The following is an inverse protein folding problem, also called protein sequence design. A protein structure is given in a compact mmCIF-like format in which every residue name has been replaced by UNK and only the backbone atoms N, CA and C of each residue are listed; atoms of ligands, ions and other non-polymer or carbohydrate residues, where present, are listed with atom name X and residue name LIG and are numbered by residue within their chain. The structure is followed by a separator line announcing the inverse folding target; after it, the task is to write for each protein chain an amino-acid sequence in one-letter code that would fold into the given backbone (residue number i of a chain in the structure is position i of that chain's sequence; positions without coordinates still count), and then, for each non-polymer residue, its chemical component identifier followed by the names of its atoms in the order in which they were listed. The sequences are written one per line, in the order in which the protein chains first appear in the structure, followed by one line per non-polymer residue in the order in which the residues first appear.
data_IF_443227671416
#
_entry.id   IF_443227671416
#
_cell.length_a   1.000
_cell.length_b   1.000
_cell.length_c   1.000
_cell.angle_alpha   90.00
_cell.angle_beta   90.00
_cell.angle_gamma   90.00
#
_symmetry.space_group_name_H-M   'P 1'
#
loop_
_entity.id
_entity.type
_entity.pdbx_description
1 polymer ?
#
# COMPACT_ATOMS: atom_id res chain seq x y z
N UNK A 1 21.76 15.34 3.30
CA UNK A 1 20.30 15.23 3.66
C UNK A 1 19.41 15.46 2.84
N UNK A 2 19.15 16.25 1.78
CA UNK A 2 18.03 16.21 1.01
C UNK A 2 18.07 15.03 0.22
N UNK A 3 18.48 14.39 -0.37
CA UNK A 3 19.04 13.27 -1.11
C UNK A 3 18.22 12.12 -0.58
N UNK A 4 18.22 12.04 0.74
CA UNK A 4 17.39 10.95 1.59
C UNK A 4 16.47 11.35 1.85
N UNK A 5 15.92 12.39 2.08
CA UNK A 5 14.97 13.19 2.50
C UNK A 5 14.13 12.52 1.15
N UNK A 6 14.38 12.25 -0.04
CA UNK A 6 13.72 12.70 -1.66
C UNK A 6 13.38 10.66 -2.01
N UNK A 7 14.81 10.11 -1.00
CA UNK A 7 14.14 8.68 -1.05
C UNK A 7 13.25 8.66 -0.40
N UNK A 8 13.40 9.20 1.03
CA UNK A 8 12.75 8.82 1.86
C UNK A 8 11.20 8.79 1.50
N UNK A 9 10.14 10.14 0.97
CA UNK A 9 9.29 10.74 0.22
C UNK A 9 9.47 9.78 -0.77
N UNK A 10 9.56 9.21 -1.49
CA UNK A 10 9.37 8.44 -2.76
C UNK A 10 9.20 6.97 -2.88
N UNK A 11 9.92 6.40 -0.86
CA UNK A 11 9.55 5.42 -0.27
C UNK A 11 8.20 5.21 -0.15
N UNK A 12 8.30 6.36 1.03
CA UNK A 12 6.62 6.25 1.26
C UNK A 12 5.27 6.49 0.16
N UNK A 13 5.59 7.43 -1.14
CA UNK A 13 4.88 6.88 -1.47
C UNK A 13 4.53 5.92 -3.02
N UNK A 14 5.38 4.98 -2.57
CA UNK A 14 5.32 3.41 -3.55
C UNK A 14 5.17 2.71 -2.21
N UNK A 15 4.77 2.98 -0.88
CA UNK A 15 4.17 1.98 0.25
C UNK A 15 2.58 2.43 0.14
N UNK A 16 2.47 3.91 0.50
CA UNK A 16 1.24 4.30 0.97
C UNK A 16 0.21 4.23 -0.57
N UNK A 17 -0.51 3.67 -0.29
CA UNK A 17 -1.92 3.30 -1.06
C UNK A 17 -2.87 4.18 -0.91
N UNK A 18 -4.33 4.39 -1.52
CA UNK A 18 -5.52 4.42 -1.32
C UNK A 18 -6.12 3.87 -0.10
N UNK A 19 -5.76 2.37 -0.47
CA UNK A 19 -6.39 1.75 1.12
C UNK A 19 -5.57 2.54 2.58
N UNK A 20 -4.71 2.67 2.77
CA UNK A 20 -3.89 3.15 3.81
C UNK A 20 -4.28 4.48 3.96
N UNK A 21 -4.53 5.61 2.96
CA UNK A 21 -5.01 7.08 3.17
C UNK A 21 -6.39 6.80 3.60
N UNK A 22 -7.47 5.73 2.95
CA UNK A 22 -9.00 5.39 3.17
C UNK A 22 -9.12 5.24 4.84
N UNK A 23 -7.47 4.57 5.74
CA UNK A 23 -7.95 4.58 6.64
C UNK A 23 -8.41 2.97 6.96
N UNK A 24 -8.51 1.95 6.12
CA UNK A 24 -9.60 1.10 6.45
C UNK A 24 -8.60 0.11 6.62
N UNK A 25 -7.36 0.25 5.96
CA UNK A 25 -6.24 -0.64 6.13
C UNK A 25 -5.75 -0.99 7.77
N UNK A 26 -5.84 0.38 8.15
CA UNK A 26 -5.08 0.41 9.57
C UNK A 26 -6.40 0.37 10.62
N UNK A 27 -7.74 0.34 10.22
CA UNK A 27 -8.75 -0.09 10.90
C UNK A 27 -8.40 -1.75 10.98
N UNK A 28 -8.59 -2.28 9.92
CA UNK A 28 -8.34 -3.76 10.01
C UNK A 28 -7.15 -4.25 10.64
N UNK A 29 -6.23 -3.75 10.54
CA UNK A 29 -4.76 -4.61 10.70
C UNK A 29 -4.44 -3.61 12.12
N UNK A 30 -4.80 -2.55 12.65
CA UNK A 30 -3.88 -2.40 14.17
C UNK A 30 -4.95 -1.71 14.79
N UNK A 31 -5.92 -0.64 14.39
CA UNK A 31 -7.39 -0.67 15.08
C UNK A 31 -7.98 -1.34 15.82
N UNK A 32 -8.48 -2.71 15.11
CA UNK A 32 -9.02 -3.90 15.55
C UNK A 32 -8.55 -4.72 16.41
N UNK A 33 -7.62 -4.22 16.85
CA UNK A 33 -6.81 -5.08 18.16
C UNK A 33 -7.01 -4.13 19.44
N UNK A 34 -7.56 -2.85 19.67
CA UNK A 34 -7.38 -2.06 20.48
C UNK A 34 -5.99 -1.38 20.58
N UNK A 35 -6.10 -1.52 22.33
CA UNK A 35 -4.13 -1.31 22.68
C UNK A 35 -2.99 -2.24 22.55
N UNK A 36 -3.70 -3.57 21.79
CA UNK A 36 -2.29 -4.39 21.12
C UNK A 36 -2.01 -4.26 19.94
N UNK A 37 -3.02 -3.39 19.06
CA UNK A 37 -3.30 -2.27 17.81
C UNK A 37 -1.94 -1.45 18.02
N UNK A 38 -1.80 -0.87 19.26
CA UNK A 38 -0.71 0.09 19.15
C UNK A 38 1.02 -0.62 19.20
N UNK A 39 1.08 -1.59 19.78
CA UNK A 39 2.41 -2.93 19.70
C UNK A 39 2.49 -2.73 18.46
N UNK A 40 1.56 -3.42 17.61
CA UNK A 40 1.45 -4.01 16.24
C UNK A 40 1.63 -2.84 15.46
N UNK A 41 1.18 -1.52 15.35
CA UNK A 41 2.05 -0.28 14.63
C UNK A 41 3.47 0.25 14.77
N UNK A 42 3.80 -0.19 15.99
CA UNK A 42 5.14 -0.32 16.84
C UNK A 42 6.08 -1.16 16.16
N UNK A 43 5.92 -2.24 15.86
CA UNK A 43 6.66 -3.54 15.41
C UNK A 43 6.66 -2.98 14.15
N UNK A 44 5.15 -3.01 13.26
CA UNK A 44 5.10 -2.06 11.87
C UNK A 44 6.20 -1.03 11.15
N UNK A 45 6.36 -0.52 12.27
CA UNK A 45 7.44 0.78 12.06
C UNK A 45 8.41 0.17 12.17
N UNK A 46 8.99 -0.99 13.06
CA UNK A 46 10.55 -1.45 13.15
C UNK A 46 11.05 -2.02 11.53
N UNK A 47 9.87 -2.98 11.26
CA UNK A 47 10.09 -3.98 9.85
C UNK A 47 10.27 -2.72 9.01
N UNK A 48 9.27 -1.96 8.92
CA UNK A 48 9.29 -1.18 7.55
C UNK A 48 10.54 -0.34 7.39
N UNK A 49 11.05 0.18 8.65
CA UNK A 49 12.13 0.83 8.71
C UNK A 49 13.80 0.08 8.49
N UNK A 50 13.66 -1.26 8.83
CA UNK A 50 14.54 -2.27 8.36
C UNK A 50 14.67 -2.63 6.64
N UNK A 51 13.06 -3.45 6.72
CA UNK A 51 12.81 -3.38 5.18
C UNK A 51 13.09 -2.50 4.45
N UNK A 52 12.81 -1.44 4.57
CA UNK A 52 13.12 -0.05 3.74
C UNK A 52 14.46 -0.31 3.35
N UNK A 53 15.21 0.31 4.46
CA UNK A 53 16.74 -0.17 4.22
C UNK A 53 18.06 -1.41 3.76
N UNK A 54 16.72 -2.05 3.57
CA UNK A 54 17.63 -3.07 2.90
C UNK A 54 16.73 -2.83 1.66
N UNK A 55 16.02 -2.81 1.35
CA UNK A 55 15.63 -2.48 -0.12
C UNK A 55 16.41 -1.43 -1.25
N UNK A 56 16.18 -0.63 -0.41
CA UNK A 56 17.26 0.66 -1.20
C UNK A 56 18.21 0.64 -1.25
N UNK A 57 19.06 -0.26 -0.02
CA UNK A 57 20.32 -0.77 -0.23
C UNK A 57 20.65 -1.47 -1.12
N UNK A 58 20.29 -2.43 -1.48
CA UNK A 58 19.75 -3.88 -2.17
C UNK A 58 19.66 -3.41 -3.77
N UNK A 59 18.90 -2.16 -3.62
CA UNK A 59 19.09 -1.23 -5.22
C UNK A 59 20.36 -0.33 -5.40
N UNK A 60 20.58 -0.03 -4.67
CA UNK A 60 21.94 0.89 -4.82
C UNK A 60 23.21 0.12 -5.24
N UNK A 61 23.16 -1.27 -4.40
CA UNK A 61 24.37 -2.33 -4.73
C UNK A 61 24.24 -2.74 -6.40
N UNK A 62 23.26 -3.23 -6.52
CA UNK A 62 22.37 -3.74 -7.62
C UNK A 62 22.99 -2.86 -9.19
N UNK A 63 22.91 -1.48 -8.76
CA UNK A 63 22.24 -0.37 -9.82
C UNK A 63 21.28 -0.42 -10.83
N UNK A 64 20.05 -1.29 -10.52
CA UNK A 64 19.55 -1.81 -11.32
C UNK A 64 18.35 -1.26 -11.73
N UNK A 65 17.75 -1.07 -12.88
CA UNK A 65 16.92 -0.32 -13.77
C UNK A 65 15.76 -1.08 -13.87
N UNK A 66 15.87 -2.43 -13.68
CA UNK A 66 14.70 -3.49 -13.42
C UNK A 66 14.78 -4.41 -12.45
N UNK A 67 13.36 -4.23 -12.02
CA UNK A 67 12.90 -5.12 -10.70
C UNK A 67 13.06 -6.88 -11.23
N UNK A 68 12.30 -6.93 -12.57
CA UNK A 68 12.96 -8.49 -12.86
C UNK A 68 13.97 -9.37 -12.34
N UNK A 69 15.39 -8.82 -12.60
CA UNK A 69 17.09 -9.08 -12.43
C UNK A 69 16.82 -9.48 -11.02
N UNK A 70 16.62 -8.71 -10.17
CA UNK A 70 17.04 -9.01 -8.93
C UNK A 70 15.56 -9.86 -8.28
N UNK A 71 14.33 -10.09 -8.61
CA UNK A 71 13.29 -11.16 -8.16
C UNK A 71 13.54 -11.70 -8.53
N UNK A 72 13.70 -12.60 -10.09
CA UNK A 72 14.65 -14.09 -10.32
C UNK A 72 15.99 -14.57 -9.94
N UNK A 73 16.43 -13.46 -9.87
CA UNK A 73 18.20 -13.68 -8.77
C UNK A 73 17.84 -14.42 -7.53
N UNK A 74 17.61 -13.93 -6.46
CA UNK A 74 16.92 -14.03 -5.30
C UNK A 74 16.23 -15.18 -5.37
N UNK A 75 15.31 -15.58 -6.14
CA UNK A 75 14.34 -16.75 -5.68
C UNK A 75 14.61 -18.29 -6.45
N UNK A 76 15.40 -18.01 -7.83
CA UNK A 76 15.81 -18.89 -8.91
C UNK A 76 14.97 -19.55 -9.17
N UNK A 77 15.36 -20.89 -10.16
CA UNK A 77 14.10 -21.15 -11.22
C UNK A 77 12.71 -21.66 -11.01
N UNK A 78 12.64 -22.54 -9.94
CA UNK A 78 11.68 -23.04 -9.49
C UNK A 78 10.53 -22.04 -8.68
N UNK A 79 11.15 -21.54 -7.30
CA UNK A 79 10.46 -20.82 -6.90
C UNK A 79 10.03 -19.50 -7.67
N UNK A 80 10.76 -19.05 -8.53
CA UNK A 80 10.17 -17.79 -9.66
C UNK A 80 9.24 -18.04 -10.61
N UNK A 81 8.29 -19.14 -10.56
CA UNK A 81 7.14 -19.62 -10.93
C UNK A 81 6.22 -19.37 -9.77
N UNK A 82 6.55 -19.56 -8.77
CA UNK A 82 5.27 -19.20 -7.87
C UNK A 82 5.43 -17.97 -7.35
N UNK A 83 6.68 -16.87 -7.43
CA UNK A 83 6.68 -15.66 -6.91
C UNK A 83 6.23 -15.03 -7.96
N UNK A 84 5.97 -15.23 -9.54
CA UNK A 84 5.19 -14.56 -10.64
C UNK A 84 3.79 -15.05 -10.34
N UNK A 85 3.35 -16.09 -10.12
CA UNK A 85 2.13 -16.55 -10.08
C UNK A 85 1.50 -15.42 -8.95
N UNK A 86 2.00 -15.32 -7.71
CA UNK A 86 2.08 -14.72 -6.41
C UNK A 86 1.72 -12.57 -6.93
N UNK A 87 2.59 -12.32 -7.77
CA UNK A 87 2.81 -11.13 -8.44
C UNK A 87 1.52 -11.05 -9.22
N UNK A 88 1.01 -12.19 -10.35
CA UNK A 88 -0.08 -11.78 -11.04
C UNK A 88 -1.10 -11.79 -10.65
N UNK A 89 -1.35 -12.58 -8.77
CA UNK A 89 -2.36 -12.63 -8.33
C UNK A 89 -2.73 -11.31 -7.70
N UNK A 90 -1.25 -10.50 -6.92
CA UNK A 90 -1.50 -9.85 -6.41
C UNK A 90 -1.97 -8.49 -7.34
N UNK A 91 -1.37 -8.41 -8.74
CA UNK A 91 -1.58 -6.79 -9.50
C UNK A 91 -3.22 -7.31 -9.72
N UNK A 92 -3.75 -8.29 -10.29
CA UNK A 92 -5.26 -8.13 -10.28
C UNK A 92 -6.10 -8.11 -9.24
N UNK A 93 -5.57 -8.82 -8.10
CA UNK A 93 -6.51 -8.58 -6.80
C UNK A 93 -6.55 -7.52 -6.19
N UNK A 94 -5.31 -6.33 -6.52
CA UNK A 94 -5.17 -4.94 -5.40
C UNK A 94 -5.62 -4.07 -6.69
N UNK A 95 -5.72 -4.16 -7.96
CA UNK A 95 -6.55 -3.65 -8.99
C UNK A 95 -8.21 -3.21 -8.57
N UNK A 96 -8.65 -4.97 -8.55
CA UNK A 96 -9.89 -5.10 -8.05
C UNK A 96 -10.63 -4.24 -6.67
N UNK A 97 -9.49 -4.64 -5.82
CA UNK A 97 -9.95 -3.47 -4.49
C UNK A 97 -9.76 -2.26 -4.75
N UNK A 98 -9.01 -1.43 -5.89
CA UNK A 98 -8.87 -0.44 -5.88
C UNK A 98 -10.39 0.20 -6.95
N UNK A 99 -10.85 -0.70 -7.51
CA UNK A 99 -12.24 -0.69 -8.40
C UNK A 99 -13.45 -0.50 -7.49
N UNK A 100 -13.05 -1.40 -6.27
CA UNK A 100 -14.29 -1.33 -5.07
C UNK A 100 -13.75 -0.11 -4.52
N UNK A 101 -13.17 0.68 -4.24
CA UNK A 101 -12.25 1.66 -3.72
C UNK A 101 -13.51 2.53 -3.97
N UNK A 102 -13.16 2.70 -5.23
CA UNK A 102 -13.67 4.13 -6.21
C UNK A 102 -15.01 4.39 -5.99
N UNK A 103 -15.76 2.97 -6.05
CA UNK A 103 -17.01 2.50 -5.57
C UNK A 103 -17.79 3.50 -4.57
N UNK A 104 -16.95 2.78 -3.43
CA UNK A 104 -17.12 3.12 -1.68
C UNK A 104 -16.89 4.89 -1.30
N UNK A 105 -15.81 5.09 -2.17
CA UNK A 105 -15.62 6.56 -1.85
C UNK A 105 -16.45 7.96 -2.99
N UNK A 106 -17.15 7.86 -3.62
CA UNK A 106 -18.19 8.57 -4.72
C UNK A 106 -19.44 8.26 -3.70
N UNK A 107 -19.53 6.99 -2.69
CA UNK A 107 -20.94 6.62 -2.08
C UNK A 107 -20.91 6.74 -0.79
N UNK A 108 -20.01 7.23 -0.28
CA UNK A 108 -19.63 7.64 1.18
C UNK A 108 -19.28 9.09 1.36
N UNK A 109 -19.19 9.71 -0.13
CA UNK A 109 -19.04 11.23 0.26
C UNK A 109 -20.03 11.91 -0.48
N UNK A 110 -20.84 11.60 -1.23
CA UNK A 110 -21.32 11.99 -2.31
C UNK A 110 -22.83 11.08 -2.60
N UNK A 111 -23.42 10.53 -1.66
CA UNK A 111 -24.28 9.56 -1.67
C UNK A 111 -24.70 8.51 -2.75
N UNK A 112 -23.50 8.73 -3.86
CA UNK A 112 -23.50 7.95 -5.45
C UNK A 112 -23.76 6.25 -4.84
N UNK A 113 -24.60 5.66 -6.07
CA UNK A 113 -24.42 3.89 -5.57
C UNK A 113 -22.79 3.92 -6.19
N UNK A 114 -22.72 2.87 -5.50
CA UNK A 114 -21.26 2.62 -5.34
C UNK A 114 -20.56 2.10 -6.89
N UNK A 115 -21.69 1.54 -7.75
CA UNK A 115 -21.45 1.11 -9.12
C UNK A 115 -21.29 2.22 -10.20
N UNK A 116 -21.80 3.49 -9.71
CA UNK A 116 -21.51 5.03 -10.40
C UNK A 116 -19.95 4.99 -10.28
N UNK A 117 -18.84 4.27 -9.17
CA UNK A 117 -17.93 5.06 -9.31
C UNK A 117 -16.98 4.01 -9.54
N UNK A 118 -17.56 3.00 -9.60
CA UNK A 118 -16.54 1.88 -9.67
C UNK A 118 -16.77 1.55 -11.78
N UNK A 119 -17.64 2.03 -12.29
CA UNK A 119 -17.75 2.38 -13.67
C UNK A 119 -16.91 3.30 -14.02
N UNK A 120 -16.98 4.69 -13.73
CA UNK A 120 -16.18 5.85 -14.02
C UNK A 120 -14.66 5.53 -13.37
N UNK A 121 -14.13 4.53 -12.57
CA UNK A 121 -13.09 4.41 -12.26
C UNK A 121 -12.78 3.43 -13.40
N UNK A 122 -13.16 2.32 -13.79
CA UNK A 122 -12.82 1.33 -14.65
C UNK A 122 -12.80 1.40 -16.34
N UNK A 123 -13.69 2.85 -16.71
CA UNK A 123 -13.66 3.49 -17.92
C UNK A 123 -11.85 4.18 -18.08
N UNK A 124 -12.22 5.24 -17.06
CA UNK A 124 -10.94 5.74 -17.10
C UNK A 124 -9.82 4.84 -17.06
N UNK A 125 -9.60 3.98 -16.11
CA UNK A 125 -8.70 3.23 -16.31
C UNK A 125 -8.27 2.33 -17.55
N UNK A 126 -9.17 1.96 -18.07
CA UNK A 126 -9.09 1.03 -19.69
C UNK A 126 -8.67 2.34 -20.65
N UNK A 127 -9.18 3.53 -20.39
CA UNK A 127 -8.92 4.13 -21.62
C UNK A 127 -7.44 4.74 -21.14
N UNK A 128 -6.72 4.92 -20.12
CA UNK A 128 -5.82 5.12 -19.75
C UNK A 128 -4.73 4.27 -20.25
N UNK A 129 -4.71 3.41 -20.12
CA UNK A 129 -3.91 1.83 -20.31
C UNK A 129 -3.97 1.85 -21.76
N UNK A 130 -5.15 1.99 -22.69
CA UNK A 130 -4.73 2.13 -24.30
C UNK A 130 -4.52 3.21 -24.47
N UNK A 131 -4.26 4.32 -23.91
CA UNK A 131 -3.54 5.53 -24.41
C UNK A 131 -2.49 5.36 -24.13
N UNK A 132 -1.23 4.96 -24.41
CA UNK A 132 0.11 4.92 -24.29
C UNK A 132 0.69 5.82 -22.83
N UNK A 133 0.49 4.96 -21.76
CA UNK A 133 0.59 4.69 -20.91
C UNK A 133 1.97 5.63 -19.87
N UNK A 134 2.67 6.21 -20.62
CA UNK A 134 4.28 6.75 -20.46
C UNK A 134 3.54 7.85 -19.57
N UNK A 135 2.65 8.81 -20.12
CA UNK A 135 2.59 9.95 -19.51
C UNK A 135 1.17 10.14 -18.50
N UNK A 136 0.89 9.26 -17.84
CA UNK A 136 -0.38 9.07 -16.79
C UNK A 136 0.64 8.82 -15.32
N UNK A 137 1.64 7.76 -15.64
CA UNK A 137 2.35 7.40 -14.84
C UNK A 137 2.97 8.56 -13.78
N UNK A 138 2.98 9.92 -14.23
CA UNK A 138 3.77 10.49 -13.60
C UNK A 138 3.39 11.59 -12.72
N UNK A 139 2.18 11.51 -12.11
CA UNK A 139 1.72 12.25 -11.24
C UNK A 139 1.55 12.04 -9.76
N UNK A 140 2.23 10.77 -9.09
CA UNK A 140 1.94 10.52 -8.19
C UNK A 140 2.97 10.75 -7.16
N UNK A 141 3.72 11.59 -7.19
CA UNK A 141 4.94 11.98 -6.26
C UNK A 141 4.68 13.11 -5.71
N UNK A 142 3.67 14.33 -6.07
CA UNK A 142 2.83 15.63 -5.53
C UNK A 142 2.37 15.61 -4.85
N UNK A 143 1.34 14.09 -4.32
CA UNK A 143 0.71 13.76 -3.48
C UNK A 143 0.85 13.58 -2.00
N UNK A 144 2.10 12.69 -1.77
CA UNK A 144 2.44 12.15 -0.74
C UNK A 144 2.90 12.88 0.58
N UNK A 145 3.00 14.62 0.29
CA UNK A 145 3.75 15.66 1.36
C UNK A 145 2.03 15.96 1.52
N UNK A 146 1.12 16.08 0.76
CA UNK A 146 -0.62 16.47 1.82
C UNK A 146 -1.06 15.43 2.63
N UNK A 147 -0.75 14.53 1.67
CA UNK A 147 -1.36 13.39 3.07
C UNK A 147 -0.69 13.15 4.13
N UNK A 148 0.30 12.92 4.18
CA UNK A 148 1.43 13.29 5.72
C UNK A 148 0.84 14.14 6.37
N UNK A 149 0.49 15.47 5.58
CA UNK A 149 -0.25 16.87 5.92
C UNK A 149 -1.22 16.83 6.60
N UNK A 150 -2.20 15.84 6.08
CA UNK A 150 -3.48 15.38 6.64
C UNK A 150 -3.25 15.08 7.17
N UNK A 151 -2.90 12.98 7.41
CA UNK A 151 -2.89 12.53 8.51
C UNK A 151 -2.41 12.93 9.97
N UNK A 152 -1.26 13.81 9.90
CA UNK A 152 -1.00 14.50 11.17
C UNK A 152 -1.87 15.56 11.61
N UNK A 153 -2.49 16.39 10.72
CA UNK A 153 -3.50 17.14 10.76
C UNK A 153 -5.16 16.44 11.86
N UNK A 154 -5.03 15.18 11.10
CA UNK A 154 -6.55 14.58 11.45
C UNK A 154 -6.27 13.39 12.94
N UNK A 155 -4.86 13.43 13.10
CA UNK A 155 -4.40 12.64 14.32
C UNK A 155 -4.52 13.34 15.19
N UNK A 156 -3.77 14.59 15.26
CA UNK A 156 -3.94 15.59 16.18
C UNK A 156 -5.13 15.81 16.53
N UNK A 157 -6.46 16.43 15.90
CA UNK A 157 -7.87 17.02 15.64
C UNK A 157 -8.67 15.57 16.66
N UNK A 158 -8.35 14.72 16.06
CA UNK A 158 -9.46 13.32 16.82
C UNK A 158 -8.80 13.25 18.20
N UNK A 159 -7.53 13.33 18.66
CA UNK A 159 -6.88 13.14 20.04
C UNK A 159 -7.76 13.99 21.00
N UNK A 160 -7.71 15.43 20.47
CA UNK A 160 -8.00 16.54 21.12
C UNK A 160 -9.09 16.81 21.61
N UNK A 161 -10.27 15.74 20.60
CA UNK A 161 -11.26 16.21 20.38
C UNK A 161 -12.28 14.56 21.26
N UNK A 162 -11.77 13.65 21.16
CA UNK A 162 -12.14 12.53 21.69
C UNK A 162 -12.62 12.36 22.86
N UNK A 163 -14.32 11.58 23.03
CA UNK A 163 -15.02 11.83 24.21
C UNK A 163 -15.09 10.92 25.02
N UNK A 164 -14.68 9.67 25.19
CA UNK A 164 -14.42 8.48 25.54
C UNK A 164 -13.24 7.99 25.48
N UNK A 165 -12.31 7.52 26.93
CA UNK A 165 -11.11 6.94 27.27
C UNK A 165 -10.76 6.16 25.97
N UNK A 166 -9.37 5.35 25.78
CA UNK A 166 -9.20 4.90 24.97
C UNK A 166 -9.31 3.31 26.01
N UNK A 167 -9.45 2.95 26.83
CA UNK A 167 -9.81 1.72 27.81
C UNK A 167 -11.74 1.48 27.57
N UNK A 168 -12.13 2.76 27.10
CA UNK A 168 -13.60 2.25 26.75
C UNK A 168 -14.02 2.03 26.01
N UNK A 169 -13.49 2.95 24.92
CA UNK A 169 -13.34 2.46 23.38
C UNK A 169 -11.96 1.03 22.54
N UNK A 170 -11.70 0.65 23.66
CA UNK A 170 -11.15 -0.93 23.65
C UNK A 170 -12.21 -2.06 23.05
N UNK A 171 -12.96 -2.11 23.73
CA UNK A 171 -13.74 -3.36 23.43
C UNK A 171 -14.81 -2.65 22.47
N UNK A 172 -15.09 -2.21 21.51
CA UNK A 172 -15.62 -1.32 20.81
C UNK A 172 -14.59 -1.39 19.20
N UNK A 173 -13.63 -1.22 19.70
CA UNK A 173 -11.99 -1.48 18.73
C UNK A 173 -11.95 -2.85 18.17
N UNK A 174 -12.10 -3.78 19.58
CA UNK A 174 -12.01 -5.09 19.12
C UNK A 174 -13.14 -5.91 18.68
N UNK A 175 -14.12 -5.23 19.08
CA UNK A 175 -15.42 -5.86 17.73
C UNK A 175 -15.37 -5.69 16.77
N UNK A 176 -14.75 -4.61 15.69
CA UNK A 176 -14.07 -4.46 14.71
C UNK A 176 -13.80 -5.77 14.16
N UNK A 177 -13.91 -6.41 12.35
CA UNK A 177 -13.36 -7.11 12.49
C UNK A 177 -11.61 -7.00 12.19
N UNK A 178 -11.07 -8.09 12.55
CA UNK A 178 -9.75 -8.24 12.28
C UNK A 178 -9.21 -10.00 12.01
N UNK A 179 -9.79 -10.31 10.13
CA UNK A 179 -9.45 -10.94 9.62
C UNK A 179 -8.19 -12.66 10.24
N UNK A 180 -7.66 -11.52 11.27
CA UNK A 180 -6.32 -12.17 11.28
C UNK A 180 -6.19 -12.97 13.04
N UNK A 181 -5.37 -13.35 13.48
CA UNK A 181 -5.18 -14.26 14.43
C UNK A 181 -4.73 -13.34 15.93
N UNK A 182 -3.88 -12.61 15.62
CA UNK A 182 -3.46 -12.12 16.79
C UNK A 182 -2.90 -10.66 16.38
N UNK A 183 -2.61 -9.40 17.23
CA UNK A 183 -1.76 -8.38 16.56
C UNK A 183 -0.38 -8.52 15.90
N UNK A 184 0.20 -9.30 16.92
CA UNK A 184 2.02 -9.97 16.16
C UNK A 184 1.94 -10.55 14.63
N UNK A 185 0.93 -11.47 14.81
CA UNK A 185 0.37 -11.57 13.40
C UNK A 185 -0.11 -10.66 12.49
N UNK A 186 -0.77 -10.11 12.30
CA UNK A 186 -1.26 -8.99 11.86
C UNK A 186 -0.12 -7.72 11.48
N UNK A 187 0.82 -7.42 12.37
CA UNK A 187 1.85 -6.00 12.26
C UNK A 187 2.61 -6.87 10.96
N UNK A 188 3.33 -8.22 11.05
CA UNK A 188 3.87 -8.97 9.93
C UNK A 188 3.08 -8.87 8.86
N UNK A 189 2.01 -9.54 8.94
CA UNK A 189 1.09 -9.71 7.29
C UNK A 189 1.01 -8.23 6.46
N UNK A 190 0.76 -7.10 7.74
CA UNK A 190 0.78 -5.90 6.85
C UNK A 190 1.99 -5.30 6.29
N UNK A 191 3.23 -5.68 6.92
CA UNK A 191 4.30 -5.28 6.14
C UNK A 191 4.80 -5.90 5.29
N UNK A 192 4.55 -7.40 5.52
CA UNK A 192 4.81 -8.55 4.33
C UNK A 192 3.72 -7.91 2.90
N UNK A 193 2.61 -7.73 3.10
CA UNK A 193 1.35 -7.10 1.94
C UNK A 193 2.71 -5.80 1.24
N UNK A 194 2.70 -5.20 2.10
CA UNK A 194 3.27 -3.86 1.25
C UNK A 194 4.62 -4.14 1.00
N UNK A 195 5.49 -4.91 1.92
CA UNK A 195 6.83 -4.80 1.08
C UNK A 195 6.46 -5.99 -0.35
N UNK A 196 5.67 -6.82 -0.76
CA UNK A 196 5.51 -7.78 -1.92
C UNK A 196 5.24 -7.02 -3.06
N UNK A 197 3.97 -5.94 -2.15
CA UNK A 197 3.84 -4.79 -3.23
C UNK A 197 4.84 -3.40 -3.90
N UNK A 198 5.30 -3.10 -2.85
CA UNK A 198 5.94 -2.12 -3.07
C UNK A 198 7.84 -2.56 -3.49
N UNK A 199 7.48 -3.86 -3.19
CA UNK A 199 9.56 -4.09 -3.07
C UNK A 199 10.30 -3.62 -4.68
N UNK A 200 9.82 -4.19 -5.60
CA UNK A 200 9.75 -3.62 -6.66
C UNK A 200 10.72 -2.56 -7.34
N UNK A 201 9.39 -1.48 -6.82
CA UNK A 201 10.04 0.11 -6.65
C UNK A 201 10.80 0.43 -5.91
N UNK A 202 10.76 0.40 -4.82
CA UNK A 202 11.98 0.16 -3.76
C UNK A 202 13.22 -0.17 -4.08
N UNK A 203 13.18 -0.96 -4.66
CA UNK A 203 14.83 -1.60 -5.28
C UNK A 203 14.91 -0.84 -6.78
N UNK A 204 14.34 -0.79 -7.59
CA UNK A 204 14.55 0.47 -8.73
C UNK A 204 15.08 2.05 -8.16
N UNK A 205 13.94 2.65 -7.23
CA UNK A 205 14.29 3.63 -6.27
C UNK A 205 15.79 3.61 -6.09
N UNK A 206 16.41 2.68 -5.03
CA UNK A 206 17.84 2.09 -4.15
C UNK A 206 18.63 2.70 -5.59
N UNK A 207 18.39 1.69 -7.13
CA UNK A 207 19.36 1.64 -8.28
C UNK A 207 20.12 3.05 -8.21
N UNK A 208 18.71 3.64 -8.59
CA UNK A 208 19.08 5.55 -8.64
C UNK A 208 19.87 6.43 -7.89
N UNK A 209 20.46 5.87 -6.77
CA UNK A 209 20.99 6.45 -5.85
C UNK A 209 22.64 5.43 -5.87
N UNK A 210 23.93 6.06 -6.44
CA UNK A 210 24.75 5.28 -6.22
C UNK A 210 25.89 5.56 -4.90
N UNK A 211 25.44 6.11 -4.15
CA UNK A 211 25.57 6.07 -2.87
C UNK A 211 24.75 5.27 -1.83
N UNK A 212 25.48 3.87 -1.46
CA UNK A 212 24.78 2.84 -0.65
C UNK A 212 24.58 3.33 0.73
N UNK A 213 25.21 3.95 1.55
CA UNK A 213 24.97 4.53 2.44
C UNK A 213 23.20 5.41 2.36
N UNK A 214 23.55 6.46 1.36
CA UNK A 214 22.04 7.46 1.03
C UNK A 214 21.22 6.60 1.20
N UNK A 215 20.88 5.65 0.30
CA UNK A 215 20.08 5.02 -0.43
C UNK A 215 19.44 3.99 1.35
N UNK A 216 20.37 3.57 1.44
CA UNK A 216 20.31 3.10 3.14
C UNK A 216 19.44 3.55 3.94
N UNK A 217 19.62 5.11 3.87
CA UNK A 217 19.38 5.84 5.17
C UNK A 217 18.11 6.33 4.67
N UNK A 218 18.08 6.41 3.31
CA UNK A 218 16.44 7.01 2.97
C UNK A 218 15.50 5.78 2.79
N UNK A 219 15.63 4.56 2.87
CA UNK A 219 14.57 3.67 3.29
C UNK A 219 14.69 3.48 4.73
N UNK A 220 15.49 3.92 5.46
CA UNK A 220 15.09 3.83 7.16
C UNK A 220 14.90 4.89 7.39
N UNK A 221 14.84 6.02 6.69
CA UNK A 221 13.86 7.23 7.19
C UNK A 221 12.55 7.00 7.10
N UNK A 222 12.06 6.44 5.52
CA UNK A 222 11.03 6.23 4.55
C UNK A 222 10.53 5.39 5.77
N UNK A 223 10.83 4.01 6.02
CA UNK A 223 10.22 3.48 6.88
C UNK A 223 10.00 3.48 8.01
N UNK A 224 10.29 4.42 8.83
CA UNK A 224 10.57 5.29 9.85
C UNK A 224 9.39 6.37 9.74
N UNK A 225 9.12 7.26 8.94
CA UNK A 225 8.01 7.90 8.88
C UNK A 225 6.72 7.39 8.39
N UNK A 226 6.46 6.06 7.44
CA UNK A 226 5.33 5.62 7.48
C UNK A 226 4.98 4.92 8.85
N UNK A 227 5.95 4.14 9.27
CA UNK A 227 5.37 3.65 10.59
C UNK A 227 4.93 4.34 11.57
N UNK A 228 5.73 5.91 11.89
CA UNK A 228 4.59 7.10 12.39
C UNK A 228 3.37 7.59 12.27
N UNK A 229 3.77 7.53 10.28
CA UNK A 229 1.76 7.76 10.10
C UNK A 229 0.59 6.43 10.30
N UNK A 230 1.43 4.91 10.31
CA UNK A 230 0.97 4.07 10.97
C UNK A 230 0.14 4.10 12.39
N UNK A 231 0.98 4.62 13.20
CA UNK A 231 0.78 5.45 14.51
C UNK A 231 -0.33 6.55 14.57
N UNK A 232 -0.24 7.32 13.97
CA UNK A 232 -1.12 8.51 13.99
C UNK A 232 -2.28 8.06 13.51
N UNK A 233 -2.65 7.88 12.53
CA UNK A 233 -3.74 6.81 11.89
C UNK A 233 -4.39 5.96 12.78
N UNK A 234 -3.75 5.08 13.25
CA UNK A 234 -4.20 4.24 14.36
C UNK A 234 -4.82 4.64 15.33
N UNK A 235 -4.20 5.97 16.06
CA UNK A 235 -4.67 6.74 17.40
C UNK A 235 -5.75 6.95 16.91
N UNK A 236 -5.67 7.99 15.63
CA UNK A 236 -6.83 8.63 15.34
C UNK A 236 -8.01 8.18 15.20
N UNK A 237 -8.00 7.08 14.29
CA UNK A 237 -8.95 6.15 14.00
C UNK A 237 -9.93 5.39 15.23
N UNK A 238 -9.03 5.04 16.26
CA UNK A 238 -8.97 4.24 17.31
C UNK A 238 -9.67 5.30 18.56
N UNK A 239 -9.32 7.12 18.43
CA UNK A 239 -10.11 7.80 19.01
C UNK A 239 -11.41 7.82 19.15
N UNK A 240 -11.54 7.52 17.59
CA UNK A 240 -13.14 7.77 16.96
C UNK A 240 -13.60 6.52 16.63
N UNK A 241 -13.34 5.70 16.92
CA UNK A 241 -14.01 4.01 16.89
C UNK A 241 -15.12 4.02 16.45
N UNK A 242 -15.82 4.58 17.56
CA UNK A 242 -17.37 4.39 17.88
C UNK A 242 -18.27 5.17 17.18
N UNK A 243 -17.42 6.15 16.34
CA UNK A 243 -18.51 6.90 15.14
C UNK A 243 -18.08 6.34 13.51
N UNK A 244 -16.71 6.10 13.42
CA UNK A 244 -16.10 5.55 12.42
C UNK A 244 -15.72 4.15 11.85
N UNK A 245 -15.80 3.40 12.93
CA UNK A 245 -15.44 1.96 12.78
C UNK A 245 -16.39 1.34 11.88
N UNK A 246 -17.71 1.73 11.34
CA UNK A 246 -18.46 1.37 10.64
C UNK A 246 -18.74 1.74 9.14
N UNK A 247 -17.54 2.61 8.80
CA UNK A 247 -17.35 3.49 7.67
C UNK A 247 -16.68 2.75 6.79
N UNK A 248 -16.64 2.45 5.59
CA UNK A 248 -15.58 1.98 4.31
C UNK A 248 -14.02 2.75 4.40
N UNK A 249 -14.17 4.01 4.84
CA UNK A 249 -12.90 5.04 5.08
C UNK A 249 -12.88 6.04 5.97
N UNK A 250 -12.89 5.02 6.89
CA UNK A 250 -12.55 5.57 8.51
C UNK A 250 -12.17 7.22 8.45
N UNK A 251 -11.19 7.08 7.80
CA UNK A 251 -10.18 8.53 7.80
C UNK A 251 -10.71 9.55 7.06
N UNK A 252 -11.70 9.64 6.16
CA UNK A 252 -12.54 10.12 5.11
C UNK A 252 -13.38 10.77 5.92
N UNK A 253 -13.81 9.81 6.82
CA UNK A 253 -15.23 10.10 7.66
C UNK A 253 -14.64 11.17 8.56
N UNK A 254 -13.62 10.86 9.72
CA UNK A 254 -13.20 11.59 10.41
C UNK A 254 -13.00 13.45 9.61
N UNK A 255 -12.16 13.25 8.22
CA UNK A 255 -12.43 14.81 7.86
C UNK A 255 -13.09 15.38 7.31
N UNK A 256 -14.81 14.59 7.12
CA UNK A 256 -15.73 15.00 6.57
C UNK A 256 -16.54 15.62 8.11
N UNK A 257 -16.31 15.15 9.34
CA UNK A 257 -16.56 15.86 10.58
C UNK A 257 -16.10 16.86 10.57
N UNK A 258 -14.59 16.81 10.62
CA UNK A 258 -13.99 18.31 10.41
C UNK A 258 -14.41 19.64 9.78
N UNK A 259 -14.51 19.10 8.61
CA UNK A 259 -15.24 20.00 7.59
C UNK A 259 -15.73 19.58 5.97
N UNK A 260 -16.77 19.31 5.33
CA UNK A 260 -17.12 18.31 4.34
C UNK A 260 -16.75 19.48 3.19
N UNK A 261 -15.90 20.53 3.02
CA UNK A 261 -14.96 21.19 1.96
C UNK A 261 -13.61 20.53 2.26
N UNK A 262 -12.99 20.05 3.19
CA UNK A 262 -11.70 19.40 3.49
C UNK A 262 -12.03 17.90 2.83
N UNK A 263 -13.07 17.19 3.52
CA UNK A 263 -13.56 16.09 2.81
C UNK A 263 -13.63 15.79 1.37
N UNK A 264 -14.43 16.85 0.54
CA UNK A 264 -14.20 16.93 -0.80
C UNK A 264 -12.85 17.05 -1.83
N UNK A 265 -11.67 17.65 -0.95
CA UNK A 265 -10.35 17.96 -1.37
C UNK A 265 -10.00 16.52 -1.06
N UNK A 266 -10.31 15.53 0.02
CA UNK A 266 -9.41 14.55 0.52
C UNK A 266 -10.03 13.44 -0.45
N UNK A 267 -11.35 13.87 -0.91
CA UNK A 267 -12.06 12.57 -1.52
C UNK A 267 -11.75 12.57 -3.14
N UNK A 268 -11.40 13.60 -3.48
CA UNK A 268 -10.50 13.96 -4.97
C UNK A 268 -9.09 13.54 -4.92
N UNK A 269 -8.44 13.34 -4.15
CA UNK A 269 -7.30 12.98 -3.72
C UNK A 269 -7.25 11.49 -3.61
N UNK A 270 -7.88 10.86 -3.31
CA UNK A 270 -7.97 9.76 -2.76
C UNK A 270 -8.52 8.51 -4.09
N UNK A 271 -9.54 9.64 -5.01
CA UNK A 271 -9.76 8.94 -5.93
C UNK A 271 -8.94 8.83 -7.11
N UNK A 272 -7.92 10.04 -7.23
CA UNK A 272 -6.76 10.14 -7.80
C UNK A 272 -5.82 9.03 -7.63
N UNK A 273 -5.60 9.00 -6.43
CA UNK A 273 -4.61 7.84 -5.58
C UNK A 273 -5.31 6.49 -6.45
N UNK A 274 -6.05 6.05 -6.12
CA UNK A 274 -6.91 4.59 -6.52
C UNK A 274 -6.91 4.68 -8.07
N UNK A 275 -7.35 5.91 -8.47
CA UNK A 275 -6.90 5.67 -10.22
C UNK A 275 -5.49 5.52 -10.62
N UNK A 276 -4.80 5.75 -10.30
CA UNK A 276 -3.28 6.02 -10.52
C UNK A 276 -2.62 4.40 -9.79
N UNK A 277 -2.98 3.79 -8.83
CA UNK A 277 -2.76 2.38 -8.43
C UNK A 277 -3.57 1.59 -9.65
N UNK A 278 -5.09 1.61 -9.48
CA UNK A 278 -5.70 0.56 -10.44
C UNK A 278 -4.66 0.92 -12.36
N UNK A 279 -4.40 1.69 -12.93
CA UNK A 279 -3.89 2.06 -13.96
C UNK A 279 -2.82 0.92 -13.94
N UNK A 280 -1.84 1.31 -12.95
CA UNK A 280 0.13 0.68 -12.82
C UNK A 280 -0.64 -0.95 -12.58
N UNK A 281 -1.16 -1.17 -11.66
CA UNK A 281 -1.55 -2.55 -11.29
C UNK A 281 -2.32 -3.16 -12.79
N UNK A 282 -2.79 -2.88 -13.22
CA UNK A 282 -3.77 -3.78 -14.20
C UNK A 282 -2.55 -3.22 -15.81
N UNK A 283 -1.96 -2.62 -15.74
CA UNK A 283 -1.15 -2.20 -16.62
C UNK A 283 -0.44 -3.34 -16.50
N UNK A 284 0.61 -3.32 -15.40
CA UNK A 284 1.82 -4.52 -15.09
C UNK A 284 1.24 -5.75 -15.77
N UNK A 285 -0.67 -6.07 -14.95
CA UNK A 285 -0.90 -7.61 -15.32
C UNK A 285 -1.38 -7.81 -16.89
N UNK A 286 -1.51 -7.02 -17.79
CA UNK A 286 -1.59 -7.37 -19.03
C UNK A 286 -0.52 -7.32 -19.58
N UNK A 287 0.59 -6.49 -19.56
CA UNK A 287 2.26 -6.93 -19.72
C UNK A 287 2.63 -7.56 -19.14
N UNK A 288 2.05 -8.75 -18.36
CA UNK A 288 2.85 -10.01 -18.53
C UNK A 288 2.72 -10.67 -19.17
N UNK A 289 1.04 -11.17 -20.09
CA UNK A 289 1.00 -12.24 -20.66
C UNK A 289 1.01 -11.50 -21.97
N UNK A 290 0.92 -9.86 -22.49
CA UNK A 290 0.89 -9.33 -23.90
C UNK A 290 1.54 -8.58 -23.92
N UNK A 291 2.01 -8.40 -25.43
CA UNK A 291 2.88 -7.07 -25.90
C UNK A 291 1.62 -5.54 -25.59
N UNK A 292 2.05 -4.92 -25.22
CA UNK A 292 1.12 -3.62 -24.95
C UNK A 292 1.47 -2.65 -26.47
N UNK A 293 0.26 -2.00 -26.64
CA UNK A 293 0.00 -0.95 -27.39
C UNK A 293 -0.70 -1.85 -29.10
N UNK A 294 -0.57 -3.21 -28.54
CA UNK A 294 -1.29 -4.29 -29.45
C UNK A 294 -2.89 -4.59 -29.39
N UNK A 295 -3.20 -5.06 -30.65
CA UNK A 295 -5.14 -5.28 -31.00
C UNK A 295 -5.29 -6.37 -29.53
N UNK A 296 -4.11 -7.16 -29.43
CA UNK A 296 -4.54 -8.52 -28.50
C UNK A 296 -4.35 -7.84 -27.15
N UNK A 297 -3.52 -7.06 -26.40
CA UNK A 297 -3.28 -6.08 -25.60
C UNK A 297 -4.53 -5.63 -25.21
N UNK A 298 -5.27 -4.62 -26.62
CA UNK A 298 -6.18 -3.72 -25.98
C UNK A 298 -7.49 -4.78 -25.44
N UNK A 299 -7.78 -6.00 -26.13
CA UNK A 299 -8.55 -6.96 -25.75
C UNK A 299 -8.66 -7.49 -24.69
N UNK A 300 -7.33 -7.75 -24.43
CA UNK A 300 -6.91 -8.57 -22.94
C UNK A 300 -7.22 -7.34 -21.71
N UNK A 301 -7.30 -6.02 -22.08
CA UNK A 301 -7.50 -4.95 -21.08
C UNK A 301 -9.15 -5.05 -21.00
N UNK A 302 -9.66 -4.82 -22.08
CA UNK A 302 -10.85 -5.40 -21.44
C UNK A 302 -11.30 -6.07 -21.11
N UNK A 303 -11.04 -7.28 -21.62
CA UNK A 303 -11.95 -8.68 -20.62
C UNK A 303 -11.16 -8.57 -19.36
N UNK A 304 -9.89 -7.68 -18.62
CA UNK A 304 -9.64 -8.03 -17.79
C UNK A 304 -10.57 -6.84 -16.81
N UNK A 305 -10.44 -5.50 -17.20
CA UNK A 305 -12.04 -4.60 -16.78
C UNK A 305 -12.69 -5.28 -16.72
N UNK A 306 -13.70 -6.15 -17.26
CA UNK A 306 -15.13 -6.42 -17.54
C UNK A 306 -14.93 -7.33 -15.73
N UNK A 307 -13.73 -8.48 -15.87
CA UNK A 307 -13.80 -9.40 -15.00
C UNK A 307 -13.68 -9.01 -13.42
N UNK A 308 -12.50 -7.50 -13.27
CA UNK A 308 -12.44 -6.88 -12.11
C UNK A 308 -13.80 -6.01 -11.66
N UNK A 309 -14.52 -5.48 -13.11
CA UNK A 309 -15.46 -4.47 -12.52
C UNK A 309 -16.56 -5.53 -11.53
N UNK A 310 -16.94 -6.96 -12.02
CA UNK A 310 -17.77 -7.90 -11.41
C UNK A 310 -17.18 -8.57 -10.36
N UNK A 311 -16.04 -8.56 -10.42
CA UNK A 311 -15.33 -8.55 -9.00
C UNK A 311 -15.16 -7.82 -7.80
N UNK A 312 -15.44 -7.14 -8.37
CA UNK A 312 -15.12 -5.53 -7.41
C UNK A 312 -16.75 -5.16 -6.92
N UNK A 313 -18.18 -6.05 -7.10
CA UNK A 313 -19.18 -6.10 -6.22
C UNK A 313 -19.15 -6.72 -4.92
N UNK A 314 -17.60 -7.47 -4.12
CA UNK A 314 -17.35 -7.86 -3.26
C UNK A 314 -17.34 -7.12 -2.26
N UNK A 315 -17.71 -5.51 -2.25
CA UNK A 315 -17.53 -4.86 -1.59
C UNK A 315 -15.82 -4.33 -1.04
N UNK A 316 -15.21 -3.26 -1.40
CA UNK A 316 -13.81 -2.29 -0.54
C UNK A 316 -13.83 -2.88 0.39
N UNK A 317 -14.39 -3.03 1.59
CA UNK A 317 -14.16 -3.60 2.86
C UNK A 317 -13.59 -5.28 3.09
N UNK A 318 -14.39 -5.97 2.28
CA UNK A 318 -14.11 -7.75 1.88
C UNK A 318 -13.21 -8.12 1.49
N UNK A 319 -12.84 -6.82 0.27
CA UNK A 319 -11.91 -7.34 -0.42
C UNK A 319 -10.64 -6.96 0.34
N UNK A 320 -10.29 -6.06 1.05
CA UNK A 320 -9.34 -5.56 1.98
C UNK A 320 -9.03 -6.90 2.06
N UNK A 321 -10.08 -7.27 3.77
CA UNK A 321 -9.97 -7.79 4.47
C UNK A 321 -9.22 -9.42 4.36
N UNK A 322 -9.87 -10.07 3.07
CA UNK A 322 -9.53 -10.99 2.27
C UNK A 322 -8.19 -11.04 1.50
N UNK A 323 -8.28 -9.98 0.69
CA UNK A 323 -7.07 -9.90 -0.25
C UNK A 323 -5.65 -9.60 -0.02
N UNK A 324 -5.68 -8.77 1.17
CA UNK A 324 -4.31 -8.23 2.03
C UNK A 324 -3.74 -9.24 2.64
N UNK A 325 -4.72 -9.73 3.51
CA UNK A 325 -3.89 -10.82 4.45
C UNK A 325 -3.61 -11.95 3.76
N UNK A 326 -4.24 -12.48 2.58
CA UNK A 326 -4.09 -13.46 1.42
C UNK A 326 -2.02 -13.31 0.94
N UNK A 327 -2.11 -12.08 0.06
CA UNK A 327 -1.21 -11.32 -0.39
C UNK A 327 -0.17 -11.60 0.85
N UNK A 328 -0.28 -10.96 2.20
CA UNK A 328 0.62 -10.93 3.33
C UNK A 328 0.82 -12.30 3.33
N UNK A 329 0.27 -13.42 3.40
CA UNK A 329 1.15 -14.77 3.79
C UNK A 329 1.49 -15.08 2.43
N UNK A 330 1.19 -14.78 1.50
CA UNK A 330 2.24 -14.91 0.51
C UNK A 330 3.52 -14.20 0.19
N UNK A 331 3.49 -12.80 0.69
CA UNK A 331 4.81 -11.85 0.81
C UNK A 331 5.62 -12.52 1.94
N UNK A 332 5.57 -13.46 2.76
CA UNK A 332 6.35 -13.94 3.80
C UNK A 332 7.32 -14.27 3.42
N UNK A 333 7.78 -14.97 2.47
CA UNK A 333 8.95 -15.54 1.68
C UNK A 333 9.67 -14.55 1.19
N UNK A 334 9.23 -13.06 0.67
CA UNK A 334 9.93 -12.10 0.37
C UNK A 334 10.65 -11.47 2.02
N UNK A 335 9.86 -11.50 2.47
CA UNK A 335 10.32 -11.09 3.86
C UNK A 335 11.52 -11.89 4.31
N UNK A 336 11.12 -12.92 4.73
CA UNK A 336 12.04 -13.98 5.03
C UNK A 336 13.49 -13.90 4.09
N UNK A 337 13.37 -13.80 2.83
CA UNK A 337 14.42 -14.09 2.07
C UNK A 337 15.18 -12.44 1.91
N UNK A 338 14.76 -11.13 2.62
CA UNK A 338 14.97 -10.19 2.73
C UNK A 338 15.84 -9.49 4.10
N UNK A 339 15.46 -10.65 4.98
CA UNK A 339 15.89 -10.48 6.04
C UNK A 339 17.24 -11.24 6.33
N UNK A 340 17.27 -12.36 5.76
CA UNK A 340 18.31 -13.31 5.31
C UNK A 340 19.60 -12.54 4.54
N UNK A 341 18.91 -12.04 3.59
CA UNK A 341 19.94 -11.38 2.77
C UNK A 341 21.34 -10.72 3.45
N UNK A 342 21.48 -9.85 4.01
CA UNK A 342 22.40 -9.33 4.43
C UNK A 342 23.62 -10.16 5.08
N UNK A 343 23.04 -11.71 5.88
CA UNK A 343 23.94 -12.83 6.42
C UNK A 343 24.19 -13.70 4.72
N UNK A 344 24.02 -13.40 4.17
CA UNK A 344 24.32 -14.58 2.61
C UNK A 344 25.45 -12.96 2.47
N UNK A 345 25.34 -12.45 2.12
CA UNK A 345 26.20 -11.13 1.90
C UNK A 345 27.32 -10.87 2.56
N UNK A 346 27.47 -11.08 3.74
CA UNK A 346 28.51 -11.29 4.40
C UNK A 346 28.99 -12.24 4.01
N UNK A 347 28.23 -13.37 4.18
CA UNK A 347 29.44 -14.54 3.84
C UNK A 347 30.00 -14.81 2.74
N UNK A 348 29.33 -14.19 1.25
CA UNK A 348 29.81 -14.38 0.31
C UNK A 348 30.93 -12.95 0.29
N UNK A 349 31.03 -12.26 0.85
CA UNK A 349 32.29 -11.06 1.14
C UNK A 349 33.74 -11.55 1.74
N UNK A 350 33.12 -12.94 2.79
CA UNK A 350 34.43 -13.41 3.38
C UNK A 350 35.16 -14.43 2.37
N UNK A 351 34.40 -14.80 1.87
CA UNK A 351 35.04 -16.34 0.74
C UNK A 351 35.34 -15.62 -0.30
N UNK A 352 35.10 -14.35 -0.88
CA UNK A 352 35.97 -13.76 -1.65
C UNK A 352 36.95 -12.73 -1.30
N UNK A 353 37.71 -13.05 0.21
CA UNK A 353 38.74 -11.82 0.29
C UNK A 353 39.97 -13.51 1.20
N UNK A 354 39.52 -14.47 0.85
CA UNK A 354 40.47 -15.73 1.49
C UNK A 354 40.51 -16.00 -0.08
#
# INVERSE_FOLDING_TARGET
MFKVLKIASAFIGIIVGAGFASGQEILFYFTSFGHMGTFAAILATALFAYLGMILTRLGSRAQTKSHKDVIYKISGKYLGVVVDAIIVFTLFGVGVVMIAGAGSILNQQFGLMPIIGSVIMIVLVMITIMLNVEKVIGVIGSITPFLILTIILVGVYSLFTMDLSFNELDPIAKSQESGLPNWFISAINYVSFNIAVGAAMSIVLGGAEKNEKTAALGGLVGGLTLGIMIILSHLAIFSKVDAVGGFDMPMLKIVDDISPVLAIGMSVILFGMIFNTAVGMFYAFVARFFEMNTKQSNYAIVLTGIVAFFASFAGFTDLVRFFYPLIGYLGLFLVAALIYSPFRMAKERRDKVR
#
